data_IF_175530471671
#
_entry.id   IF_175530471671
#
_cell.length_a   1.000
_cell.length_b   1.000
_cell.length_c   1.000
_cell.angle_alpha   90.00
_cell.angle_beta   90.00
_cell.angle_gamma   90.00
#
_symmetry.space_group_name_H-M   'P 1'
#
loop_
_entity.id
_entity.type
_entity.pdbx_description
1 polymer ?
#
# COMPACT_ATOMS: atom_id res chain seq x y z
N UNK A 1 -1.29 -0.73 10.67
CA UNK A 1 -2.74 -0.27 10.63
C UNK A 1 -2.93 0.95 11.46
N UNK A 2 -2.68 1.17 12.61
CA UNK A 2 -3.08 2.90 13.01
C UNK A 2 -2.51 3.46 12.62
N UNK A 3 -1.18 3.34 13.03
CA UNK A 3 0.09 4.31 11.91
C UNK A 3 0.00 4.60 10.96
N UNK A 4 -0.57 4.32 9.49
CA UNK A 4 -0.95 4.44 8.57
C UNK A 4 -2.36 5.36 8.16
N UNK A 5 -3.12 5.12 9.09
CA UNK A 5 -4.07 5.72 9.41
C UNK A 5 -3.86 7.26 10.33
N UNK A 6 -3.27 7.22 10.58
CA UNK A 6 -2.57 8.61 11.68
C UNK A 6 -1.83 9.66 10.61
N UNK A 7 -0.98 8.68 9.79
CA UNK A 7 -0.07 9.72 8.42
C UNK A 7 -1.02 10.15 7.79
N UNK A 8 -2.07 8.98 7.33
CA UNK A 8 -3.14 9.96 6.29
C UNK A 8 -4.07 10.80 6.83
N UNK A 9 -4.00 11.05 8.26
CA UNK A 9 -4.94 11.90 8.97
C UNK A 9 -3.94 13.32 9.21
N UNK A 10 -2.51 12.63 9.18
CA UNK A 10 -1.70 14.63 9.14
C UNK A 10 -1.81 14.90 7.59
N UNK A 11 -2.24 14.39 7.25
CA UNK A 11 -2.24 14.74 4.87
C UNK A 11 -1.41 14.08 4.35
N UNK A 12 -0.68 13.10 4.63
CA UNK A 12 0.19 12.24 3.80
C UNK A 12 -1.29 11.40 2.87
N UNK A 13 -0.38 11.03 1.54
CA UNK A 13 -1.60 10.39 0.36
C UNK A 13 -1.28 8.95 1.37
N UNK A 14 -2.22 8.16 0.85
CA UNK A 14 -2.39 6.44 1.13
C UNK A 14 -0.70 5.83 0.63
N UNK A 15 -0.96 5.88 -0.32
CA UNK A 15 0.86 5.97 -1.21
C UNK A 15 1.67 5.52 -0.45
N UNK A 16 2.05 7.32 0.40
CA UNK A 16 2.84 7.08 1.01
C UNK A 16 3.31 6.85 2.53
N UNK A 17 1.80 6.79 3.10
CA UNK A 17 1.74 6.43 4.49
C UNK A 17 1.89 4.82 4.67
N UNK A 18 1.33 4.13 3.27
CA UNK A 18 1.97 2.80 3.33
C UNK A 18 3.23 2.59 3.33
N UNK A 19 4.10 2.96 2.32
CA UNK A 19 5.65 3.32 2.05
C UNK A 19 6.12 3.57 3.39
N UNK A 20 6.28 4.82 4.63
CA UNK A 20 6.26 4.78 5.86
C UNK A 20 6.17 3.49 6.78
N UNK A 21 5.33 3.54 6.75
CA UNK A 21 4.78 1.97 7.80
C UNK A 21 5.53 0.67 7.50
N UNK A 22 5.40 0.34 6.21
CA UNK A 22 6.55 -0.50 5.71
C UNK A 22 7.77 -0.76 5.58
N UNK A 23 8.19 0.74 5.58
CA UNK A 23 9.73 1.33 6.38
C UNK A 23 10.03 1.12 7.40
N UNK A 24 9.19 1.46 8.10
CA UNK A 24 9.36 0.88 9.90
C UNK A 24 9.23 0.00 10.20
N UNK A 25 8.22 -0.93 9.77
CA UNK A 25 8.31 -2.29 9.78
C UNK A 25 9.64 -3.17 9.55
N UNK A 26 10.40 -2.36 8.62
CA UNK A 26 11.49 -2.72 7.74
C UNK A 26 12.57 -2.72 8.78
N UNK A 27 12.75 -1.65 9.48
CA UNK A 27 13.86 -1.36 10.50
C UNK A 27 13.37 -2.39 11.89
N UNK A 28 11.88 -2.21 11.90
CA UNK A 28 12.36 -2.44 13.63
C UNK A 28 12.08 -4.47 13.99
N UNK A 29 11.67 -5.05 12.77
CA UNK A 29 10.97 -6.21 12.91
C UNK A 29 12.00 -6.93 11.71
N UNK A 30 12.33 -6.47 10.85
CA UNK A 30 12.97 -6.99 9.72
C UNK A 30 12.54 -7.28 8.39
N UNK A 31 12.98 -7.44 7.02
CA UNK A 31 12.46 -7.71 5.63
C UNK A 31 11.63 -9.09 6.08
N UNK A 32 11.06 -9.41 4.80
CA UNK A 32 10.05 -10.46 4.37
C UNK A 32 9.02 -10.64 5.87
N UNK A 33 8.17 -9.50 5.97
CA UNK A 33 7.45 -9.35 7.19
C UNK A 33 6.08 -9.04 6.98
N UNK A 34 5.85 -8.36 6.38
CA UNK A 34 4.39 -7.48 6.07
C UNK A 34 4.17 -6.60 4.85
N UNK A 35 3.08 -6.90 4.79
CA UNK A 35 2.14 -5.66 3.42
C UNK A 35 1.56 -5.18 4.02
N UNK A 36 0.84 -4.28 3.55
CA UNK A 36 -0.46 -2.96 4.07
C UNK A 36 -1.12 -2.40 2.46
N UNK A 37 -1.88 -2.47 2.61
CA UNK A 37 -3.36 -1.34 1.41
C UNK A 37 -3.75 -0.66 2.68
N UNK A 38 -3.97 0.64 1.85
CA UNK A 38 -4.88 1.59 2.53
C UNK A 38 -5.89 2.15 1.01
N UNK A 39 -6.65 3.02 1.84
CA UNK A 39 -7.63 3.80 1.12
C UNK A 39 -7.40 4.60 1.79
N UNK A 40 -7.59 6.08 1.76
CA UNK A 40 -7.90 7.46 2.20
C UNK A 40 -9.28 7.73 2.55
N UNK A 41 -10.16 8.51 3.20
CA UNK A 41 -11.61 9.46 3.04
C UNK A 41 -11.50 9.92 1.67
N UNK A 42 -10.75 10.51 0.80
CA UNK A 42 -11.03 10.75 -0.23
C UNK A 42 -10.94 9.80 -2.03
N UNK A 43 -10.70 8.61 -1.62
CA UNK A 43 -10.45 7.30 -2.31
C UNK A 43 -9.45 7.21 -2.87
N UNK A 44 -8.37 8.28 -2.66
CA UNK A 44 -6.68 8.03 -2.49
C UNK A 44 -6.73 6.75 -1.80
N UNK A 45 -5.52 5.75 -2.91
CA UNK A 45 -5.12 4.58 -2.53
C UNK A 45 -3.90 4.42 -2.26
N UNK A 46 -3.37 3.23 -1.51
CA UNK A 46 -1.78 3.31 -1.50
C UNK A 46 -1.92 1.77 -1.20
N UNK A 47 -0.52 1.34 -1.06
CA UNK A 47 0.24 -0.36 -0.97
C UNK A 47 1.51 0.17 -0.73
N UNK A 48 2.35 -1.09 -0.22
CA UNK A 48 3.68 -1.39 0.27
C UNK A 48 3.60 -2.77 0.51
N UNK A 49 4.82 -3.85 0.36
CA UNK A 49 5.02 -4.93 1.57
C UNK A 49 6.70 -5.04 1.02
N UNK A 50 7.11 -5.85 1.90
CA UNK A 50 8.68 -5.87 1.55
C UNK A 50 8.72 -7.46 2.47
N UNK A 51 7.76 -8.42 2.07
CA UNK A 51 7.55 -9.88 1.79
C UNK A 51 7.86 -10.07 0.10
N UNK A 52 8.31 -11.52 0.08
CA UNK A 52 8.62 -11.90 -0.97
C UNK A 52 7.58 -11.82 -2.30
N UNK A 53 6.43 -11.58 -1.72
CA UNK A 53 4.88 -11.29 -2.51
C UNK A 53 3.73 -11.16 -2.03
N UNK A 54 2.82 -10.29 -2.59
CA UNK A 54 2.12 -9.38 -1.78
C UNK A 54 0.57 -9.99 -2.66
N UNK A 55 0.26 -10.72 -2.57
CA UNK A 55 -1.15 -10.70 -3.38
C UNK A 55 -2.22 -9.62 -3.21
N UNK A 56 -1.90 -8.81 -4.57
CA UNK A 56 -3.32 -7.19 -4.26
C UNK A 56 -4.03 -7.78 -5.41
N UNK A 57 -4.90 -6.59 -5.47
CA UNK A 57 -5.96 -6.13 -6.87
C UNK A 57 -6.48 -4.60 -6.08
N UNK A 58 -6.54 -4.32 -6.87
CA UNK A 58 -7.37 -2.58 -7.43
C UNK A 58 -7.96 -2.66 -8.05
N UNK A 59 -9.52 -2.11 -7.98
CA UNK A 59 -10.53 -2.00 -9.02
C UNK A 59 -11.63 -0.60 -8.55
N UNK A 60 -11.60 0.66 -9.03
CA UNK A 60 -11.90 1.76 -8.81
C UNK A 60 -13.09 2.03 -9.81
N UNK A 61 -13.98 2.79 -9.46
CA UNK A 61 -14.60 3.51 -10.39
C UNK A 61 -14.36 3.95 -12.17
N UNK A 62 -14.61 3.42 -13.32
CA UNK A 62 -15.04 3.62 -14.28
C UNK A 62 -13.52 2.42 -15.03
N UNK A 63 -13.21 1.24 -14.10
CA UNK A 63 -12.64 0.14 -14.50
C UNK A 63 -13.27 -1.00 -14.78
N UNK A 64 -13.05 -1.61 -16.31
CA UNK A 64 -13.98 -2.86 -17.00
C UNK A 64 -13.39 -4.22 -15.83
N UNK A 65 -12.59 -3.68 -15.40
CA UNK A 65 -11.58 -5.51 -14.94
C UNK A 65 -10.89 -4.87 -13.49
N UNK A 66 -10.56 -5.62 -12.35
CA UNK A 66 -9.46 -5.20 -11.80
C UNK A 66 -8.20 -5.35 -12.02
N UNK A 67 -6.90 -4.79 -11.52
CA UNK A 67 -5.39 -4.86 -12.19
C UNK A 67 -4.91 -5.37 -10.70
N UNK A 68 -4.40 -6.80 -10.90
CA UNK A 68 -3.81 -7.43 -10.08
C UNK A 68 -2.35 -8.12 -10.02
N UNK A 69 -1.74 -7.98 -9.03
CA UNK A 69 -0.28 -8.68 -9.25
C UNK A 69 -0.05 -9.31 -7.98
N UNK A 70 1.21 -9.67 -7.88
CA UNK A 70 1.82 -10.80 -6.66
C UNK A 70 2.67 -10.67 -6.37
N UNK A 71 4.26 -10.49 -7.08
CA UNK A 71 5.16 -10.46 -7.07
C UNK A 71 5.66 -8.51 -7.27
N UNK A 72 7.03 -7.93 -6.81
CA UNK A 72 7.16 -6.97 -7.07
C UNK A 72 7.84 -6.66 -8.29
N UNK A 73 8.29 -7.71 -8.78
CA UNK A 73 8.35 -7.37 -10.76
C UNK A 73 7.24 -6.96 -11.50
N UNK A 74 5.99 -7.12 -11.06
CA UNK A 74 5.02 -7.07 -11.70
C UNK A 74 4.38 -5.49 -12.01
N UNK A 75 3.73 -5.01 -12.86
CA UNK A 75 2.95 -3.78 -12.95
C UNK A 75 1.97 -3.76 -11.75
N UNK A 76 1.79 -2.75 -11.09
CA UNK A 76 0.66 -2.37 -10.47
C UNK A 76 0.86 -0.51 -9.80
N UNK A 77 -0.39 -0.36 -10.00
CA UNK A 77 -0.40 1.45 -10.10
C UNK A 77 -0.31 1.46 -8.38
N UNK A 78 0.18 2.77 -8.83
CA UNK A 78 0.45 3.46 -7.62
C UNK A 78 -0.31 5.33 -7.80
N UNK A 79 -0.75 5.71 -6.57
CA UNK A 79 -1.61 6.74 -6.30
C UNK A 79 -0.57 7.90 -5.79
N UNK A 80 -0.32 8.84 -6.58
CA UNK A 80 0.69 10.26 -6.60
C UNK A 80 0.04 10.79 -5.30
#
# INVERSE_FOLDING_TARGET
AKSCCDLMRWGMSAQRACEAVIDLITRRIGSNTAGLIAVDRFGGYGWAFNTAGMGRAIMTEGMDQPISAIFPSEFFPKCT
#
